data_IF_754827930924
#
_entry.id   IF_754827930924
#
_cell.length_a   1.000
_cell.length_b   1.000
_cell.length_c   1.000
_cell.angle_alpha   90.00
_cell.angle_beta   90.00
_cell.angle_gamma   90.00
#
_symmetry.space_group_name_H-M   'P 1'
#
loop_
_entity.id
_entity.type
_entity.pdbx_description
1 polymer ?
#
# COMPACT_ATOMS: atom_id res chain seq x y z
N UNK A 1 11.97 -16.45 -3.62
CA UNK A 1 11.94 -15.15 -4.12
C UNK A 1 11.63 -14.76 -5.29
N UNK A 2 10.54 -16.07 -5.99
CA UNK A 2 10.63 -15.80 -7.58
C UNK A 2 9.78 -15.53 -8.30
N UNK A 3 8.78 -14.92 -7.14
CA UNK A 3 7.73 -14.73 -7.91
C UNK A 3 7.64 -12.62 -8.18
N UNK A 4 8.47 -12.21 -7.53
CA UNK A 4 8.95 -10.80 -7.51
C UNK A 4 8.84 -10.35 -9.26
N UNK A 5 8.71 -9.03 -9.40
CA UNK A 5 8.65 -8.45 -10.97
C UNK A 5 7.84 -9.24 -12.03
N UNK A 6 6.78 -10.27 -11.40
CA UNK A 6 5.83 -10.81 -12.27
C UNK A 6 4.79 -10.25 -12.49
N UNK A 7 4.54 -9.39 -11.91
CA UNK A 7 3.19 -8.12 -11.73
C UNK A 7 1.86 -8.65 -10.53
N UNK A 8 2.43 -9.67 -10.28
CA UNK A 8 1.09 -10.59 -9.63
C UNK A 8 0.52 -10.20 -8.29
N UNK A 9 1.85 -8.75 -7.63
CA UNK A 9 1.07 -8.49 -6.47
C UNK A 9 0.40 -7.03 -7.06
N UNK A 10 0.22 -6.36 -8.48
CA UNK A 10 -0.39 -5.50 -8.81
C UNK A 10 -1.95 -6.10 -9.34
N UNK A 11 -1.48 -7.03 -9.78
CA UNK A 11 -2.51 -8.12 -10.28
C UNK A 11 -4.04 -8.25 -9.17
N UNK A 12 -3.18 -8.89 -7.75
CA UNK A 12 -4.38 -9.13 -7.02
C UNK A 12 -5.07 -7.79 -6.24
N UNK A 13 -4.04 -6.89 -6.17
CA UNK A 13 -4.28 -5.54 -5.79
C UNK A 13 -5.72 -4.54 -6.63
N UNK A 14 -5.16 -5.01 -8.25
CA UNK A 14 -6.27 -4.50 -9.14
C UNK A 14 -7.41 -5.23 -9.02
N UNK A 15 -7.26 -6.24 -8.65
CA UNK A 15 -9.27 -7.15 -8.45
C UNK A 15 -9.37 -6.48 -7.09
N UNK A 16 -8.82 -6.81 -6.13
CA UNK A 16 -9.22 -6.14 -4.93
C UNK A 16 -10.08 -4.54 -5.18
N UNK A 17 -9.90 -3.77 -6.19
CA UNK A 17 -9.80 -2.49 -6.18
C UNK A 17 -11.65 -2.30 -6.82
N UNK A 18 -10.82 -3.14 -7.86
CA UNK A 18 -12.16 -3.89 -8.68
C UNK A 18 -13.68 -4.47 -7.98
N UNK A 19 -12.78 -5.01 -7.07
CA UNK A 19 -14.25 -5.68 -6.44
C UNK A 19 -15.00 -4.43 -5.13
N UNK A 20 -14.21 -3.57 -4.49
CA UNK A 20 -14.73 -2.78 -3.89
C UNK A 20 -15.82 -1.63 -4.90
N UNK A 21 -15.06 -1.54 -5.73
CA UNK A 21 -15.62 -0.51 -7.02
C UNK A 21 -15.41 0.99 -6.40
N UNK A 22 -15.81 1.73 -7.40
CA UNK A 22 -14.38 3.19 -7.95
C UNK A 22 -15.01 4.01 -6.56
N UNK A 23 -16.14 3.65 -5.86
CA UNK A 23 -16.90 5.00 -4.60
C UNK A 23 -16.19 4.69 -3.61
N UNK A 24 -15.31 3.50 -3.49
CA UNK A 24 -14.79 2.91 -2.05
C UNK A 24 -13.60 3.60 -1.74
N UNK A 25 -13.34 3.48 -0.61
CA UNK A 25 -11.88 4.07 0.32
C UNK A 25 -11.13 3.18 0.13
N UNK A 26 -9.92 2.75 0.45
CA UNK A 26 -9.13 1.82 0.32
C UNK A 26 -8.14 2.59 1.60
N UNK A 27 -7.55 1.91 2.63
CA UNK A 27 -6.21 2.06 3.02
C UNK A 27 -5.05 0.81 3.60
N UNK A 28 -3.64 1.43 3.60
CA UNK A 28 -2.83 0.60 4.02
C UNK A 28 -2.16 0.77 5.02
N UNK A 29 -1.16 -0.01 5.53
CA UNK A 29 0.11 0.40 6.28
C UNK A 29 1.40 -0.44 5.58
N UNK A 30 2.39 0.83 5.57
CA UNK A 30 3.60 -0.14 4.62
C UNK A 30 5.03 0.14 5.01
N UNK A 31 5.54 -0.98 5.20
CA UNK A 31 7.12 -0.27 6.11
C UNK A 31 7.51 0.88 5.40
N UNK A 32 8.27 1.65 6.10
CA UNK A 32 9.18 3.05 5.97
C UNK A 32 10.51 1.71 4.38
N UNK A 33 11.36 1.72 5.11
CA UNK A 33 11.69 0.69 3.84
C UNK A 33 11.70 -0.30 3.06
N UNK A 34 10.44 -0.83 2.45
CA UNK A 34 9.94 -1.13 1.59
C UNK A 34 9.39 -0.26 0.25
N UNK A 35 10.63 0.51 -0.22
CA UNK A 35 10.83 1.08 -1.33
C UNK A 35 9.89 0.55 -2.58
N UNK A 36 9.69 -0.85 -3.01
CA UNK A 36 9.08 -1.81 -3.73
C UNK A 36 7.83 -1.72 -3.67
N UNK A 37 7.31 -1.55 -2.71
CA UNK A 37 5.56 -1.39 -2.66
C UNK A 37 5.44 -0.57 -2.71
N UNK A 38 6.02 0.54 -1.90
CA UNK A 38 5.40 2.07 -2.04
C UNK A 38 4.99 2.53 -3.67
N UNK A 39 6.34 2.57 -4.03
CA UNK A 39 6.02 2.87 -5.39
C UNK A 39 5.41 2.05 -5.89
N UNK A 40 4.84 0.87 -6.05
CA UNK A 40 3.48 0.06 -6.71
C UNK A 40 2.45 0.40 -6.39
N UNK A 41 2.48 0.89 -5.08
CA UNK A 41 0.73 1.36 -4.41
C UNK A 41 0.84 2.71 -4.89
N UNK A 42 1.92 3.70 -4.96
CA UNK A 42 2.01 5.22 -5.74
C UNK A 42 1.38 4.68 -7.05
N UNK A 43 1.97 3.86 -7.91
CA UNK A 43 1.55 3.70 -9.24
C UNK A 43 0.03 3.15 -9.71
N UNK A 44 -1.08 2.46 -8.38
CA UNK A 44 -2.16 2.39 -8.20
C UNK A 44 -2.79 3.46 -7.77
N UNK A 45 -2.35 4.45 -7.86
CA UNK A 45 -2.91 5.71 -7.27
C UNK A 45 -2.79 5.99 -5.93
N UNK A 46 -2.43 5.36 -4.87
CA UNK A 46 -2.79 5.28 -3.58
C UNK A 46 -1.09 6.86 -3.14
N UNK A 47 -1.98 7.47 -2.08
CA UNK A 47 -1.47 8.74 -1.59
C UNK A 47 -1.04 8.57 -0.17
N UNK A 48 0.33 9.13 0.54
CA UNK A 48 0.88 9.05 1.96
C UNK A 48 -0.11 10.15 2.59
N UNK A 49 -0.91 9.19 3.54
CA UNK A 49 -1.85 10.39 4.43
C UNK A 49 -1.16 10.69 5.71
N UNK A 50 -0.07 9.96 6.16
CA UNK A 50 0.05 9.48 7.47
C UNK A 50 1.23 8.58 7.32
N UNK A 51 1.83 8.72 9.21
CA UNK A 51 2.95 7.67 9.54
C UNK A 51 2.74 7.64 10.94
N UNK A 52 2.69 5.96 11.49
CA UNK A 52 2.85 5.44 12.67
C UNK A 52 4.40 5.16 13.05
N UNK A 53 4.63 5.34 14.03
CA UNK A 53 5.77 5.43 14.66
C UNK A 53 5.70 4.42 15.14
N UNK A 54 7.21 3.50 15.11
CA UNK A 54 7.58 2.23 15.57
C UNK A 54 6.08 0.98 15.54
N UNK A 55 5.78 1.31 14.40
CA UNK A 55 4.34 0.45 14.34
C UNK A 55 4.94 -1.24 14.08
N UNK A 56 5.65 -1.69 13.49
CA UNK A 56 6.33 -3.21 13.07
C UNK A 56 7.02 -3.18 14.44
N UNK A 57 6.78 -4.38 15.06
CA UNK A 57 7.24 -4.52 16.48
C UNK A 57 8.44 -5.33 16.90
N UNK A 58 8.63 -6.20 15.62
CA UNK A 58 10.27 -6.81 14.87
C UNK A 58 11.45 -6.26 15.26
N UNK A 59 11.36 -4.89 14.16
CA UNK A 59 12.52 -4.02 14.27
C UNK A 59 12.21 -2.63 14.25
N UNK A 60 10.80 -2.47 15.56
CA UNK A 60 10.41 -1.07 15.61
C UNK A 60 10.14 0.14 14.45
N UNK A 61 10.28 -0.60 13.53
CA UNK A 61 10.38 0.30 11.80
C UNK A 61 9.35 0.98 11.85
N UNK A 62 8.79 2.13 11.30
CA UNK A 62 7.66 3.04 11.07
C UNK A 62 7.14 2.67 10.07
N UNK A 63 5.69 2.87 9.96
CA UNK A 63 4.79 2.33 8.84
C UNK A 63 4.38 3.65 8.18
N UNK A 64 3.92 3.77 7.04
CA UNK A 64 3.27 4.97 6.15
C UNK A 64 1.79 4.54 6.10
N UNK A 65 1.01 5.04 6.17
CA UNK A 65 -0.37 5.04 5.76
C UNK A 65 -0.84 5.64 4.39
N UNK A 66 -1.17 5.16 3.71
CA UNK A 66 -1.55 5.01 2.14
C UNK A 66 -2.74 4.86 1.79
N UNK A 67 -3.59 5.85 1.51
CA UNK A 67 -4.91 6.27 1.07
C UNK A 67 -5.20 6.01 -0.38
N UNK A 68 -6.55 5.24 -0.94
CA UNK A 68 -6.95 5.49 -2.37
C UNK A 68 -8.27 5.63 -2.19
N UNK A 69 -8.39 7.09 -2.93
CA UNK A 69 -9.27 7.91 -2.68
C UNK A 69 -9.32 8.85 -1.82
N UNK A 70 -10.24 10.01 -1.63
CA UNK A 70 -9.43 11.23 -0.60
C UNK A 70 -10.14 10.62 0.95
N UNK A 71 -9.40 10.81 1.75
CA UNK A 71 -9.26 10.32 2.87
C UNK A 71 -10.52 11.36 3.67
N UNK A 72 -10.85 12.57 2.98
CA UNK A 72 -11.40 13.36 3.32
C UNK A 72 -13.33 13.84 2.64
#
# INVERSE_FOLDING_TARGET
PDWRRLGVANRLVEMLLDVGGQDERFTLEVRVSNHAAIAMYEHLGFRRAGRRRRYYHDNNEDAIIMWLGDPF
#
